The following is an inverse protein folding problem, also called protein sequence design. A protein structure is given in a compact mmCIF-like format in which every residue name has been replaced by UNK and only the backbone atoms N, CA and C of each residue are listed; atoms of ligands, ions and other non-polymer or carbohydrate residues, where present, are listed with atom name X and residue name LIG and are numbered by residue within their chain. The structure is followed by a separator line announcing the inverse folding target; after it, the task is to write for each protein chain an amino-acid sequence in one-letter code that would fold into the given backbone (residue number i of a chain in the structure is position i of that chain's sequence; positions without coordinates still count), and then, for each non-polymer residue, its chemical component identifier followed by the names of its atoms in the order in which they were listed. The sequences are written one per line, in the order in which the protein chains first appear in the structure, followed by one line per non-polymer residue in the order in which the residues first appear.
data_IF_037659004444
#
_entry.id   IF_037659004444
#
_cell.length_a   1.000
_cell.length_b   1.000
_cell.length_c   1.000
_cell.angle_alpha   90.00
_cell.angle_beta   90.00
_cell.angle_gamma   90.00
#
_symmetry.space_group_name_H-M   'P 1'
#
loop_
_entity.id
_entity.type
_entity.pdbx_description
1 polymer ?
#
# COMPACT_ATOMS: atom_id res chain seq x y z
N UNK A 1 29.98 62.49 -40.59
CA UNK A 1 30.46 62.05 -39.65
C UNK A 1 30.90 60.99 -39.75
N UNK A 2 32.35 59.95 -39.13
CA UNK A 2 33.01 59.64 -38.48
C UNK A 2 32.50 58.42 -38.33
N UNK A 3 33.05 57.37 -37.66
CA UNK A 3 34.21 56.16 -37.95
C UNK A 3 34.09 54.99 -37.83
N UNK A 4 35.44 53.98 -38.52
CA UNK A 4 35.85 54.16 -39.71
C UNK A 4 36.02 52.57 -39.72
N UNK A 5 37.11 52.46 -41.47
CA UNK A 5 37.68 51.60 -42.24
C UNK A 5 38.51 49.57 -41.45
N UNK A 6 38.52 49.24 -41.67
CA UNK A 6 37.89 48.54 -43.04
C UNK A 6 39.65 47.36 -43.09
N UNK A 7 39.26 46.39 -44.19
CA UNK A 7 39.92 45.68 -45.54
C UNK A 7 41.22 45.20 -45.20
N UNK A 8 41.73 44.15 -45.24
CA UNK A 8 42.52 43.42 -45.86
C UNK A 8 44.13 42.69 -44.77
N UNK A 9 43.63 41.09 -45.42
CA UNK A 9 44.47 40.20 -45.41
C UNK A 9 46.21 40.42 -45.23
N UNK A 10 46.97 39.10 -44.80
CA UNK A 10 48.35 38.64 -45.48
C UNK A 10 49.14 38.58 -44.21
N UNK A 11 49.90 37.02 -44.43
CA UNK A 11 51.18 36.56 -43.47
C UNK A 11 50.59 36.12 -41.92
N UNK A 12 51.19 35.17 -41.42
CA UNK A 12 51.68 34.12 -41.78
C UNK A 12 52.98 33.64 -41.01
N UNK A 13 53.59 32.31 -41.13
CA UNK A 13 54.86 31.88 -40.47
C UNK A 13 55.51 31.45 -39.14
N UNK A 14 54.72 30.33 -38.75
CA UNK A 14 55.66 29.67 -37.77
C UNK A 14 56.67 30.19 -36.75
N UNK A 15 56.57 29.61 -35.39
CA UNK A 15 57.74 29.20 -34.59
C UNK A 15 57.45 27.66 -33.97
N UNK A 16 57.81 26.67 -33.67
CA UNK A 16 58.03 25.34 -32.86
C UNK A 16 58.98 25.88 -32.02
N UNK A 17 58.80 25.65 -30.60
CA UNK A 17 59.41 25.51 -29.44
C UNK A 17 58.86 24.44 -28.93
N UNK A 18 59.21 23.72 -28.52
CA UNK A 18 59.24 22.53 -27.16
C UNK A 18 59.21 22.60 -25.90
N UNK A 19 59.59 21.66 -25.35
CA UNK A 19 60.16 20.98 -24.43
C UNK A 19 59.12 20.80 -23.59
N UNK A 20 58.69 19.94 -22.98
CA UNK A 20 58.55 19.47 -21.26
C UNK A 20 58.35 19.93 -19.97
N UNK A 21 56.73 20.55 -19.40
CA UNK A 21 56.61 20.97 -18.65
C UNK A 21 55.91 20.25 -18.00
N UNK A 22 55.90 19.06 -16.55
CA UNK A 22 55.26 19.01 -15.78
C UNK A 22 54.25 19.34 -15.28
N UNK A 23 53.00 19.33 -15.43
CA UNK A 23 51.78 20.23 -14.37
C UNK A 23 51.27 19.17 -13.36
N UNK A 24 51.12 19.59 -11.89
CA UNK A 24 50.96 19.62 -10.81
C UNK A 24 49.26 19.82 -10.83
N UNK A 25 48.45 19.05 -10.86
CA UNK A 25 46.93 19.26 -10.76
C UNK A 25 46.98 18.96 -9.23
N UNK A 26 46.34 19.93 -8.49
CA UNK A 26 46.01 19.92 -7.31
C UNK A 26 44.67 18.79 -6.72
N UNK A 27 45.31 18.08 -5.97
CA UNK A 27 44.11 16.99 -5.42
C UNK A 27 42.50 18.01 -5.30
N UNK A 28 42.00 17.49 -5.89
CA UNK A 28 40.35 17.99 -5.58
C UNK A 28 40.13 17.39 -4.19
N UNK A 29 39.59 18.06 -2.88
CA UNK A 29 39.21 17.28 -1.64
C UNK A 29 38.20 16.62 -2.16
N UNK A 30 37.97 15.15 -1.17
CA UNK A 30 37.09 14.15 -1.78
C UNK A 30 35.83 14.66 -0.96
N UNK A 31 34.67 14.59 -1.90
CA UNK A 31 33.55 14.68 -2.26
C UNK A 31 33.17 13.47 -1.36
N UNK A 32 32.25 13.69 -0.10
CA UNK A 32 32.05 12.90 0.50
C UNK A 32 31.60 11.73 0.31
N UNK A 33 32.22 10.35 1.19
CA UNK A 33 31.37 9.12 0.84
C UNK A 33 29.84 9.09 1.02
N UNK A 34 28.90 9.29 0.03
CA UNK A 34 28.02 8.71 0.32
C UNK A 34 28.02 7.16 0.75
N UNK A 35 27.90 7.31 1.94
CA UNK A 35 27.90 5.77 2.47
C UNK A 35 26.24 5.41 1.75
N UNK A 36 26.22 4.76 1.06
CA UNK A 36 25.26 4.06 0.91
C UNK A 36 24.40 3.30 2.78
N UNK A 37 24.16 4.05 3.15
CA UNK A 37 23.56 3.49 4.65
C UNK A 37 22.22 2.75 3.74
N UNK A 38 22.75 1.32 3.82
CA UNK A 38 21.51 0.64 3.61
C UNK A 38 20.27 1.13 4.66
N UNK A 39 19.71 1.62 4.21
CA UNK A 39 17.78 1.31 4.23
C UNK A 39 17.76 0.41 4.59
N UNK A 40 17.94 -0.48 5.25
CA UNK A 40 17.09 -1.66 6.04
C UNK A 40 16.00 -0.52 6.09
N UNK A 41 14.98 -1.31 4.83
CA UNK A 41 13.68 -0.81 5.31
C UNK A 41 13.66 -1.75 6.32
N UNK A 42 13.33 -1.19 7.08
CA UNK A 42 12.83 -1.92 8.39
C UNK A 42 11.43 -2.26 7.74
N UNK A 43 10.99 -3.59 7.26
CA UNK A 43 10.59 -4.28 6.80
C UNK A 43 9.20 -3.72 7.98
N UNK A 44 8.31 -2.59 7.35
CA UNK A 44 7.69 -2.12 7.80
C UNK A 44 6.14 -2.99 7.62
N UNK A 45 6.14 -3.90 8.82
CA UNK A 45 5.79 -5.46 9.05
C UNK A 45 4.22 -4.90 9.56
N UNK A 46 3.34 -3.99 8.64
CA UNK A 46 2.40 -3.27 9.16
C UNK A 46 1.31 -3.68 7.87
N UNK A 47 0.45 -4.24 7.89
CA UNK A 47 -0.37 -4.89 6.61
C UNK A 47 -1.82 -3.46 7.41
N UNK A 48 -1.89 -2.54 6.04
CA UNK A 48 -3.01 -2.13 6.32
C UNK A 48 -3.98 -2.74 5.46
N UNK A 49 -5.03 -2.90 5.96
CA UNK A 49 -6.20 -3.34 5.16
C UNK A 49 -7.50 -2.04 5.29
N UNK A 50 -8.10 -1.76 3.79
CA UNK A 50 -8.95 -1.29 3.58
C UNK A 50 -10.34 -2.09 3.38
N UNK A 51 -11.31 -1.58 3.68
CA UNK A 51 -13.21 -2.40 2.97
C UNK A 51 -13.72 -0.92 2.81
N UNK A 52 -15.13 -0.85 2.61
CA UNK A 52 -16.42 -0.38 2.59
C UNK A 52 -17.58 -0.83 2.71
N UNK A 53 -17.96 -1.31 3.82
CA UNK A 53 -19.23 -1.83 4.40
C UNK A 53 -20.07 -1.10 3.58
N UNK A 54 -21.48 -1.16 3.72
CA UNK A 54 -22.11 -0.70 3.13
C UNK A 54 -23.87 -1.15 3.70
N UNK A 55 -24.41 0.13 3.98
CA UNK A 55 -26.18 -0.15 5.00
C UNK A 55 -27.31 0.87 3.79
N UNK A 56 -28.41 0.04 3.95
CA UNK A 56 -29.34 0.58 3.37
C UNK A 56 -30.34 1.30 4.54
N UNK A 57 -31.02 2.21 4.28
CA UNK A 57 -31.95 2.47 5.48
C UNK A 57 -33.22 1.49 5.20
N UNK A 58 -33.77 0.85 5.89
CA UNK A 58 -34.56 0.29 6.13
C UNK A 58 -36.12 0.99 6.09
N UNK A 59 -36.84 0.39 5.20
CA UNK A 59 -38.36 0.67 5.09
C UNK A 59 -39.24 1.60 6.08
N UNK A 60 -38.62 0.42 6.98
CA UNK A 60 -39.74 0.22 8.67
C UNK A 60 -38.94 1.94 9.51
N UNK A 61 -38.42 2.82 9.02
CA UNK A 61 -38.10 3.79 9.69
C UNK A 61 -38.88 5.32 9.56
N UNK A 62 -39.39 5.49 11.14
CA UNK A 62 -40.23 6.47 10.97
C UNK A 62 -40.12 7.92 10.83
N UNK A 63 -38.50 8.21 10.72
CA UNK A 63 -38.20 9.41 10.19
C UNK A 63 -36.77 9.39 9.07
N UNK A 64 -36.26 9.98 8.83
CA UNK A 64 -35.20 10.04 7.92
C UNK A 64 -34.18 10.08 9.10
N UNK A 65 -34.07 10.78 9.80
CA UNK A 65 -32.61 10.53 10.41
C UNK A 65 -31.95 9.04 10.99
N UNK A 66 -33.71 8.28 12.03
CA UNK A 66 -33.55 7.34 12.19
C UNK A 66 -33.21 5.89 11.21
N UNK A 67 -33.70 6.09 9.57
CA UNK A 67 -33.42 5.68 8.61
C UNK A 67 -31.98 5.54 7.98
N UNK A 68 -31.15 7.01 8.42
CA UNK A 68 -29.77 7.48 8.10
C UNK A 68 -28.97 7.01 9.29
N UNK A 69 -29.01 6.89 10.78
CA UNK A 69 -28.34 6.29 11.43
C UNK A 69 -28.44 4.99 11.49
N UNK A 70 -29.56 4.24 11.06
CA UNK A 70 -29.97 2.65 10.92
C UNK A 70 -28.60 1.98 9.76
N UNK A 71 -29.23 3.09 8.70
CA UNK A 71 -28.02 2.73 7.66
C UNK A 71 -26.51 2.55 8.58
N UNK A 72 -25.91 3.62 8.63
CA UNK A 72 -24.89 3.93 9.16
C UNK A 72 -24.30 2.65 9.97
N UNK A 73 -25.22 2.52 11.17
CA UNK A 73 -24.54 1.16 11.92
C UNK A 73 -24.32 0.09 11.03
N UNK A 74 -25.40 -0.43 10.33
CA UNK A 74 -25.64 -1.25 9.38
C UNK A 74 -24.40 -1.04 8.47
N UNK A 75 -23.50 -0.45 8.04
CA UNK A 75 -22.61 0.03 7.08
C UNK A 75 -21.03 -0.14 7.68
N UNK A 76 -21.00 -0.06 8.83
CA UNK A 76 -19.98 0.23 10.04
C UNK A 76 -20.05 -1.65 10.22
N UNK A 77 -21.13 -1.90 10.49
CA UNK A 77 -20.98 -3.95 10.83
C UNK A 77 -20.88 -4.12 9.79
N UNK A 78 -21.05 -3.83 8.42
CA UNK A 78 -21.22 -4.90 7.29
C UNK A 78 -19.48 -4.69 6.74
N UNK A 79 -18.69 -3.56 7.37
CA UNK A 79 -17.64 -2.99 7.10
C UNK A 79 -16.01 -3.82 8.19
N UNK A 80 -16.89 -4.15 9.54
CA UNK A 80 -15.69 -5.05 10.24
C UNK A 80 -16.04 -6.33 10.09
N UNK A 81 -17.28 -6.94 9.54
CA UNK A 81 -17.66 -7.67 9.04
C UNK A 81 -16.41 -8.41 8.36
N UNK A 82 -16.17 -7.16 6.98
CA UNK A 82 -15.40 -7.39 5.36
C UNK A 82 -13.71 -7.73 6.26
N UNK A 83 -13.56 -6.55 7.69
CA UNK A 83 -12.34 -6.45 7.90
C UNK A 83 -12.21 -7.73 8.37
N UNK A 84 -13.09 -8.61 9.22
CA UNK A 84 -12.56 -9.75 10.04
C UNK A 84 -12.46 -11.06 9.11
N UNK A 85 -13.79 -10.91 7.76
CA UNK A 85 -13.50 -12.36 6.79
C UNK A 85 -12.05 -12.16 5.73
N UNK A 86 -11.55 -10.85 5.79
CA UNK A 86 -10.12 -10.71 4.99
C UNK A 86 -8.91 -11.39 5.81
N UNK A 87 -9.09 -11.15 7.46
CA UNK A 87 -7.89 -11.28 8.00
C UNK A 87 -8.29 -12.90 8.61
N UNK A 88 -9.11 -13.13 9.11
CA UNK A 88 -9.21 -14.92 9.74
C UNK A 88 -9.73 -15.74 8.61
N UNK A 89 -10.14 -15.06 7.08
CA UNK A 89 -11.41 -16.14 6.46
C UNK A 89 -12.12 -16.42 6.74
N UNK A 90 -13.18 -17.12 6.39
CA UNK A 90 -14.66 -17.63 6.56
C UNK A 90 -15.07 -19.05 6.65
N UNK A 91 -15.25 -19.86 7.51
CA UNK A 91 -15.36 -21.35 7.29
C UNK A 91 -16.80 -21.49 6.40
N UNK A 92 -16.72 -22.22 5.73
CA UNK A 92 -17.86 -22.11 4.81
C UNK A 92 -18.34 -23.69 4.32
N UNK A 93 -19.77 -24.04 5.20
CA UNK A 93 -20.42 -25.33 4.77
C UNK A 93 -21.33 -25.16 3.62
N UNK A 94 -21.55 -26.32 2.82
CA UNK A 94 -22.77 -26.51 1.90
C UNK A 94 -23.41 -27.58 1.83
N UNK A 95 -24.51 -27.48 1.32
CA UNK A 95 -25.37 -28.83 1.78
C UNK A 95 -26.21 -28.68 0.12
N UNK A 96 -26.18 -29.47 -0.68
CA UNK A 96 -26.41 -29.59 -1.83
C UNK A 96 -27.50 -31.14 -2.08
N UNK A 97 -28.70 -30.30 -2.91
CA UNK A 97 -29.39 -32.00 -3.12
C UNK A 97 -29.37 -31.49 -4.65
N UNK A 98 -28.91 -33.12 -5.12
CA UNK A 98 -29.09 -33.35 -6.71
C UNK A 98 -30.14 -34.66 -6.99
N UNK A 99 -31.32 -34.55 -7.77
CA UNK A 99 -31.95 -35.62 -8.02
C UNK A 99 -32.01 -35.96 -9.68
N UNK A 100 -32.18 -36.88 -9.97
CA UNK A 100 -32.43 -37.61 -11.50
C UNK A 100 -31.47 -36.75 -12.40
N UNK A 101 -30.40 -36.17 -12.02
CA UNK A 101 -29.73 -35.34 -13.10
C UNK A 101 -30.01 -34.08 -13.34
N UNK A 102 -30.90 -33.26 -12.14
CA UNK A 102 -30.65 -31.98 -12.43
C UNK A 102 -30.65 -31.36 -10.65
N UNK A 103 -30.13 -30.08 -10.00
CA UNK A 103 -29.98 -29.98 -8.72
C UNK A 103 -31.62 -29.00 -8.23
N UNK A 104 -31.63 -29.69 -7.46
CA UNK A 104 -32.91 -29.27 -6.97
C UNK A 104 -32.78 -27.63 -5.63
N UNK A 105 -32.18 -27.73 -4.63
CA UNK A 105 -31.27 -26.48 -4.20
C UNK A 105 -29.91 -27.03 -3.33
N UNK A 106 -29.63 -25.60 -3.39
CA UNK A 106 -28.48 -25.85 -2.26
C UNK A 106 -28.32 -24.50 -0.91
N UNK A 107 -27.86 -24.88 -0.03
CA UNK A 107 -27.87 -24.23 1.24
C UNK A 107 -26.37 -24.09 1.58
N UNK A 108 -26.03 -22.85 1.95
CA UNK A 108 -24.63 -22.01 1.80
C UNK A 108 -24.51 -21.77 3.29
N UNK A 109 -23.65 -22.00 4.58
CA UNK A 109 -23.93 -21.28 5.93
C UNK A 109 -22.00 -20.86 5.57
N UNK A 110 -21.97 -19.91 6.16
CA UNK A 110 -20.65 -19.08 6.66
C UNK A 110 -20.73 -18.60 8.26
N UNK A 111 -19.79 -18.55 8.55
CA UNK A 111 -19.34 -18.35 9.39
C UNK A 111 -17.94 -18.26 10.31
N UNK A 112 -17.64 -16.60 10.45
CA UNK A 112 -16.54 -16.00 11.31
C UNK A 112 -16.72 -15.44 12.57
N UNK A 113 -15.54 -15.85 13.49
CA UNK A 113 -15.68 -15.87 14.73
C UNK A 113 -14.16 -15.23 14.78
N UNK A 114 -13.77 -13.71 15.59
CA UNK A 114 -12.58 -13.21 15.64
C UNK A 114 -12.75 -11.91 16.77
N UNK A 115 -11.45 -11.60 17.14
CA UNK A 115 -11.44 -10.34 18.16
C UNK A 115 -10.69 -9.39 17.08
N UNK A 116 -11.50 -8.38 16.79
CA UNK A 116 -10.42 -6.99 15.90
C UNK A 116 -10.09 -6.31 16.56
N UNK A 117 -8.81 -5.64 16.28
CA UNK A 117 -8.29 -4.87 17.19
C UNK A 117 -7.63 -3.79 16.17
N UNK A 118 -7.16 -2.52 16.61
CA UNK A 118 -6.69 -1.52 15.69
C UNK A 118 -7.55 -1.02 14.98
N UNK A 119 -8.87 -1.39 14.54
CA UNK A 119 -9.73 -1.12 12.93
C UNK A 119 -10.07 0.52 13.55
N UNK A 120 -10.28 1.35 12.29
CA UNK A 120 -10.58 2.19 12.35
C UNK A 120 -11.87 2.63 11.16
N UNK A 121 -12.83 3.68 11.64
CA UNK A 121 -13.54 3.98 10.57
C UNK A 121 -12.91 5.86 10.02
N UNK A 122 -12.51 5.58 8.26
CA UNK A 122 -12.05 6.62 8.14
C UNK A 122 -13.29 7.87 7.68
N UNK A 123 -13.94 7.63 6.84
CA UNK A 123 -14.95 8.40 6.96
C UNK A 123 -16.74 7.26 6.44
N UNK A 124 -17.86 8.25 7.33
CA UNK A 124 -18.82 7.76 6.46
C UNK A 124 -19.49 8.86 5.53
N UNK A 125 -19.91 8.02 4.39
CA UNK A 125 -21.11 9.12 3.32
C UNK A 125 -21.95 8.54 2.76
N UNK A 126 -23.23 9.26 2.08
CA UNK A 126 -24.02 8.67 1.06
C UNK A 126 -23.98 8.60 -0.16
N UNK A 127 -24.12 7.66 -0.87
CA UNK A 127 -23.84 7.47 -2.11
C UNK A 127 -24.75 7.80 -2.87
N UNK A 128 -24.33 7.68 -4.49
CA UNK A 128 -25.02 8.20 -5.06
C UNK A 128 -26.83 7.51 -5.14
N UNK A 129 -26.38 6.36 -5.09
CA UNK A 129 -27.67 5.57 -4.72
C UNK A 129 -28.49 5.38 -3.66
N UNK A 130 -28.47 6.04 -2.91
CA UNK A 130 -29.00 6.21 -1.70
C UNK A 130 -28.59 5.18 -0.36
N UNK A 131 -27.37 4.78 -0.54
CA UNK A 131 -27.37 3.51 0.26
C UNK A 131 -25.65 4.12 0.98
N UNK A 132 -25.39 3.99 2.44
CA UNK A 132 -24.90 4.69 3.05
C UNK A 132 -23.21 3.93 3.14
N UNK A 133 -22.12 4.29 2.63
CA UNK A 133 -20.89 3.66 2.99
C UNK A 133 -19.60 3.74 4.15
N UNK A 134 -19.82 3.17 4.28
CA UNK A 134 -18.29 3.09 5.89
C UNK A 134 -17.03 2.84 5.15
N UNK A 135 -16.46 3.36 4.89
CA UNK A 135 -14.69 3.78 4.42
C UNK A 135 -13.92 3.24 5.71
N UNK A 136 -13.50 1.78 5.69
CA UNK A 136 -12.56 1.74 6.78
C UNK A 136 -11.02 0.72 7.16
N UNK A 137 -10.31 0.94 7.90
CA UNK A 137 -9.05 0.07 7.97
C UNK A 137 -8.70 -0.31 9.15
N UNK A 138 -7.39 -1.56 8.99
CA UNK A 138 -7.17 -1.59 10.36
C UNK A 138 -5.59 -1.95 9.93
N UNK A 139 -4.72 -1.32 10.85
CA UNK A 139 -3.25 -2.20 10.67
C UNK A 139 -2.92 -2.81 11.35
N UNK A 140 -2.19 -4.15 11.00
CA UNK A 140 -2.14 -5.32 11.58
C UNK A 140 -0.25 -5.36 11.13
N UNK A 141 0.06 -5.53 13.12
CA UNK A 141 1.60 -5.72 13.09
C UNK A 141 1.56 -7.45 12.69
N UNK A 142 2.27 -7.55 11.44
CA UNK A 142 2.82 -9.01 11.24
C UNK A 142 4.66 -9.43 12.01
N UNK A 143 4.67 -10.46 12.57
CA UNK A 143 5.68 -11.42 13.25
C UNK A 143 6.74 -10.74 12.07
N UNK A 144 7.90 -10.68 12.87
CA UNK A 144 9.02 -10.67 11.49
C UNK A 144 9.42 -12.44 10.91
N UNK A 145 9.47 -12.90 10.21
CA UNK A 145 9.63 -14.35 9.64
C UNK A 145 10.99 -14.73 10.30
N UNK A 146 10.86 -14.85 11.33
CA UNK A 146 12.60 -15.46 11.71
C UNK A 146 13.43 -16.56 10.92
N UNK A 147 13.67 -16.70 9.96
CA UNK A 147 14.26 -17.68 9.03
C UNK A 147 15.84 -17.94 9.58
N UNK A 148 15.71 -19.13 10.71
CA UNK A 148 16.59 -19.13 11.61
C UNK A 148 16.53 -20.39 12.38
N UNK A 149 15.36 -20.86 12.82
CA UNK A 149 14.94 -22.02 13.37
C UNK A 149 15.49 -23.50 12.73
N UNK A 150 16.64 -23.16 12.51
CA UNK A 150 17.22 -24.58 12.47
C UNK A 150 17.62 -25.10 14.05
N UNK A 151 16.13 -25.90 14.53
CA UNK A 151 16.63 -26.24 15.76
C UNK A 151 17.56 -27.26 15.67
N UNK A 152 18.79 -27.19 16.06
CA UNK A 152 19.84 -28.35 16.82
C UNK A 152 19.19 -29.15 17.50
N UNK A 153 18.87 -30.18 17.08
CA UNK A 153 18.34 -31.54 17.38
C UNK A 153 19.45 -31.91 18.54
N UNK A 154 19.84 -31.01 19.58
CA UNK A 154 20.41 -31.49 20.68
C UNK A 154 20.29 -33.05 21.05
N UNK A 155 21.57 -34.13 20.46
CA UNK A 155 21.41 -35.47 20.83
C UNK A 155 22.27 -35.21 21.92
N UNK A 156 21.69 -35.38 22.55
CA UNK A 156 22.78 -36.06 24.12
C UNK A 156 21.83 -36.14 25.47
N UNK A 157 21.84 -37.64 25.16
CA UNK A 157 21.20 -38.93 26.45
C UNK A 157 20.83 -40.24 26.16
#
# INVERSE_FOLDING_TARGET
MKHVNGFSVLAGVLLVIGMYGCVSSQAGKPVGHVEGRLIKQQADNLLTLHVIGKGLPPETAINRAQADFLAERAAIADGYRQLVEKIHGVYVDSYQRSGAGMIDYDYIYLETRAWLQGAEVIEVRLSDHGLIEAHMRVAIRLPEKNAGTTVLAKDSR
#
